data_IF_491887557072
#
_entry.id   IF_491887557072
#
_cell.length_a   1.000
_cell.length_b   1.000
_cell.length_c   1.000
_cell.angle_alpha   90.00
_cell.angle_beta   90.00
_cell.angle_gamma   90.00
#
_symmetry.space_group_name_H-M   'P 1'
#
loop_
_entity.id
_entity.type
_entity.pdbx_description
1 polymer ?
#
# COMPACT_ATOMS: atom_id res chain seq x y z
N UNK A 1 12.13 -5.78 2.67
CA UNK A 1 11.47 -7.55 2.76
C UNK A 1 9.76 -6.61 3.26
N UNK A 2 8.60 -7.00 1.76
CA UNK A 2 7.92 -6.55 2.62
C UNK A 2 7.15 -7.96 2.78
N UNK A 3 6.26 -8.23 3.36
CA UNK A 3 5.50 -8.80 4.26
C UNK A 3 4.03 -8.60 4.56
N UNK A 4 2.97 -9.31 3.69
CA UNK A 4 1.71 -8.75 3.68
C UNK A 4 1.36 -9.02 5.13
N UNK A 5 1.10 -7.61 5.49
CA UNK A 5 0.37 -7.61 7.21
C UNK A 5 -1.20 -7.26 6.94
N UNK A 6 -1.89 -8.33 7.52
CA UNK A 6 -3.26 -7.70 7.79
C UNK A 6 -3.30 -7.10 8.68
N UNK A 7 -4.20 -5.62 8.60
CA UNK A 7 -4.61 -4.39 9.16
C UNK A 7 -4.08 -3.87 10.53
N UNK A 8 -3.63 -2.54 10.28
CA UNK A 8 -3.36 -2.27 11.45
C UNK A 8 -3.16 -0.69 11.37
N UNK A 9 -4.21 0.35 11.42
CA UNK A 9 -3.78 1.43 11.37
C UNK A 9 -3.14 2.30 12.61
N UNK A 10 -2.51 2.79 12.21
CA UNK A 10 -2.09 3.99 13.32
C UNK A 10 -0.82 4.83 12.49
N UNK A 11 -1.40 6.30 12.46
CA UNK A 11 -0.43 7.56 11.53
C UNK A 11 -1.19 8.40 12.50
N UNK A 12 0.02 9.10 13.21
CA UNK A 12 0.54 10.29 13.59
C UNK A 12 1.82 11.26 13.47
N UNK A 13 1.77 12.37 13.00
CA UNK A 13 2.81 13.38 13.08
C UNK A 13 2.40 14.46 13.51
N UNK A 14 2.96 14.86 14.92
CA UNK A 14 3.68 15.91 15.55
C UNK A 14 2.60 17.74 15.25
N UNK A 15 2.33 18.25 16.30
CA UNK A 15 1.61 19.45 16.09
C UNK A 15 2.18 20.50 15.86
N UNK A 16 1.06 21.96 16.04
CA UNK A 16 1.68 23.35 16.46
C UNK A 16 0.69 23.96 17.38
N UNK A 17 1.11 24.84 17.91
CA UNK A 17 1.03 25.70 18.99
C UNK A 17 -0.68 26.34 18.91
N UNK A 18 -1.06 26.87 20.61
CA UNK A 18 -2.64 27.31 20.53
C UNK A 18 -2.63 28.80 20.84
N UNK A 19 -3.50 29.34 20.69
CA UNK A 19 -4.35 30.74 20.90
C UNK A 19 -5.52 30.58 20.77
N UNK A 20 -6.40 31.03 22.03
CA UNK A 20 -7.87 31.94 21.98
C UNK A 20 -9.08 31.30 21.61
N UNK A 21 -9.91 30.64 22.36
CA UNK A 21 -11.44 29.99 23.00
C UNK A 21 -12.05 30.67 21.92
N UNK A 22 -12.77 30.25 21.19
CA UNK A 22 -13.88 29.39 20.22
C UNK A 22 -14.52 28.40 20.58
N UNK A 23 -15.32 28.06 21.72
CA UNK A 23 -15.72 26.32 21.24
C UNK A 23 -16.47 26.16 20.25
N UNK A 24 -16.05 25.17 19.45
CA UNK A 24 -16.85 25.29 18.18
C UNK A 24 -16.29 23.45 18.27
N UNK A 25 -17.42 22.86 17.98
CA UNK A 25 -17.37 21.31 18.46
C UNK A 25 -16.95 20.31 17.41
N UNK A 26 -15.72 19.97 18.08
CA UNK A 26 -14.80 18.90 17.58
C UNK A 26 -15.77 17.61 18.01
N UNK A 27 -15.86 16.86 17.26
CA UNK A 27 -16.62 15.24 17.35
C UNK A 27 -18.14 15.56 16.74
N UNK A 28 -18.44 15.71 15.50
CA UNK A 28 -19.45 15.32 14.46
C UNK A 28 -18.71 14.81 13.41
N UNK A 29 -18.20 13.84 13.62
CA UNK A 29 -18.17 13.33 12.45
C UNK A 29 -19.60 12.61 12.01
N UNK A 30 -20.18 12.41 10.75
CA UNK A 30 -21.37 12.24 10.05
C UNK A 30 -21.70 11.13 10.77
N UNK A 31 -22.93 10.75 11.77
CA UNK A 31 -23.44 10.32 12.36
C UNK A 31 -24.02 9.18 12.16
N UNK A 32 -23.81 7.76 12.05
CA UNK A 32 -24.02 6.67 11.37
C UNK A 32 -25.60 6.77 11.38
N UNK A 33 -26.22 7.38 11.37
CA UNK A 33 -28.04 7.02 11.41
C UNK A 33 -28.56 7.44 10.69
N UNK A 34 -27.93 8.98 9.71
CA UNK A 34 -28.67 10.04 9.05
C UNK A 34 -28.24 9.47 7.20
N UNK A 35 -27.84 7.67 7.00
CA UNK A 35 -28.60 7.32 5.77
C UNK A 35 -28.93 6.15 5.72
N UNK A 36 -30.45 5.80 5.25
CA UNK A 36 -30.50 4.72 5.29
C UNK A 36 -30.25 3.45 4.57
N UNK A 37 -29.50 2.73 5.12
CA UNK A 37 -28.55 1.87 4.90
C UNK A 37 -28.01 0.81 6.28
N UNK A 38 -28.54 -0.38 6.32
CA UNK A 38 -28.15 -1.15 7.25
C UNK A 38 -26.71 -1.61 7.67
N UNK A 39 -26.23 -2.29 8.77
CA UNK A 39 -24.91 -2.66 8.24
C UNK A 39 -24.51 -3.67 7.86
N UNK A 40 -25.73 -4.48 6.89
CA UNK A 40 -25.51 -5.19 5.61
C UNK A 40 -25.39 -4.83 4.39
N UNK A 41 -26.10 -3.32 3.89
CA UNK A 41 -26.03 -2.55 2.94
C UNK A 41 -24.35 -2.19 2.56
N UNK A 42 -23.50 -2.12 3.70
CA UNK A 42 -22.32 -1.43 3.76
C UNK A 42 -21.56 -2.65 3.65
N UNK A 43 -21.53 -3.67 4.17
CA UNK A 43 -20.74 -5.06 3.91
C UNK A 43 -21.20 -5.42 2.22
N UNK A 44 -22.37 -5.34 1.67
CA UNK A 44 -22.48 -5.80 0.29
C UNK A 44 -21.86 -4.59 -0.42
N UNK A 45 -22.00 -3.52 0.08
CA UNK A 45 -21.03 -2.49 -1.19
C UNK A 45 -19.82 -2.33 -0.61
N UNK A 46 -18.96 -3.29 0.02
CA UNK A 46 -17.50 -3.60 0.17
C UNK A 46 -17.48 -4.79 -0.94
N UNK A 47 -18.20 -5.66 -0.78
CA UNK A 47 -18.00 -7.26 -1.75
C UNK A 47 -18.74 -6.55 -3.27
N UNK A 48 -19.36 -5.98 -3.38
CA UNK A 48 -19.42 -5.73 -4.77
C UNK A 48 -18.01 -4.50 -5.36
N UNK A 49 -17.74 -3.76 -4.52
CA UNK A 49 -16.23 -2.93 -4.56
C UNK A 49 -15.11 -4.40 -5.17
N UNK A 50 -15.22 -4.45 -4.23
CA UNK A 50 -13.77 -5.95 -3.99
C UNK A 50 -14.13 -6.63 -5.64
N UNK A 51 -15.14 -7.39 -6.12
CA UNK A 51 -15.73 -7.76 -7.14
C UNK A 51 -15.54 -7.16 -8.29
N UNK A 52 -16.10 -5.58 -8.47
CA UNK A 52 -15.64 -4.80 -9.70
C UNK A 52 -13.84 -5.13 -10.09
N UNK A 53 -13.23 -4.61 -8.85
CA UNK A 53 -11.87 -4.36 -8.62
C UNK A 53 -10.95 -5.89 -9.22
N UNK A 54 -11.78 -6.87 -8.66
CA UNK A 54 -11.21 -8.34 -9.09
C UNK A 54 -11.68 -8.26 -10.69
N UNK A 55 -13.04 -8.37 -11.18
CA UNK A 55 -13.08 -8.52 -12.47
C UNK A 55 -12.63 -7.22 -13.39
N UNK A 56 -12.65 -6.58 -13.36
CA UNK A 56 -11.37 -5.52 -14.46
C UNK A 56 -10.09 -5.80 -14.12
N UNK A 57 -9.41 -6.53 -13.13
CA UNK A 57 -7.90 -6.83 -13.03
C UNK A 57 -7.98 -8.44 -13.76
N UNK A 58 -9.16 -9.03 -13.54
CA UNK A 58 -9.21 -10.77 -14.67
C UNK A 58 -9.03 -10.03 -16.06
N UNK A 59 -8.70 -9.18 -16.54
CA UNK A 59 -9.11 -8.66 -17.65
C UNK A 59 -8.02 -8.63 -18.41
N UNK A 60 -7.96 -9.01 -19.95
CA UNK A 60 -6.51 -9.68 -20.35
C UNK A 60 -5.75 -7.66 -20.72
N UNK A 61 -4.83 -7.84 -20.47
CA UNK A 61 -3.73 -6.71 -20.61
C UNK A 61 -4.01 -5.97 -21.78
N UNK A 62 -4.71 -6.84 -22.46
CA UNK A 62 -4.62 -5.85 -23.74
C UNK A 62 -5.90 -7.40 -24.83
N UNK A 63 -6.50 -6.49 -26.44
CA UNK A 63 -7.41 -7.35 -26.80
C UNK A 63 -6.28 -8.22 -27.77
N UNK A 64 -6.61 -9.85 -27.42
CA UNK A 64 -5.87 -11.02 -27.66
C UNK A 64 -4.80 -11.28 -27.05
N UNK A 65 -4.25 -10.70 -25.51
CA UNK A 65 -3.75 -11.24 -24.45
C UNK A 65 -3.95 -12.15 -23.79
N UNK A 66 -3.37 -12.94 -23.66
CA UNK A 66 -3.68 -14.42 -22.81
C UNK A 66 -3.53 -14.18 -21.16
N UNK A 67 -2.56 -13.24 -20.92
CA UNK A 67 -2.32 -12.77 -19.69
C UNK A 67 -3.40 -11.79 -19.06
N UNK A 68 -3.90 -12.04 -18.00
CA UNK A 68 -4.63 -11.15 -17.45
C UNK A 68 -3.90 -9.77 -16.63
N UNK A 69 -4.12 -8.39 -16.35
CA UNK A 69 -3.23 -7.69 -15.78
C UNK A 69 -3.52 -8.33 -14.31
N UNK A 70 -4.09 -8.72 -13.72
CA UNK A 70 -3.34 -9.17 -11.86
C UNK A 70 -2.33 -10.42 -12.29
N UNK A 71 -2.22 -11.55 -12.79
CA UNK A 71 -1.08 -11.86 -13.19
C UNK A 71 0.36 -11.14 -13.60
N UNK A 72 -0.16 -10.12 -14.22
CA UNK A 72 1.04 -9.57 -14.42
C UNK A 72 1.80 -8.76 -13.30
N UNK A 73 0.87 -8.15 -12.77
CA UNK A 73 1.14 -7.88 -11.06
C UNK A 73 1.88 -8.49 -10.11
N UNK A 74 0.69 -9.97 -10.48
CA UNK A 74 1.24 -10.99 -9.07
C UNK A 74 2.71 -11.03 -9.53
N UNK A 75 3.29 -11.51 -10.63
CA UNK A 75 4.24 -11.62 -11.31
C UNK A 75 5.67 -10.33 -10.97
N UNK A 76 4.90 -9.42 -11.43
CA UNK A 76 6.27 -8.07 -10.91
C UNK A 76 6.57 -7.87 -9.33
N UNK A 77 5.43 -8.38 -8.19
CA UNK A 77 5.56 -8.21 -7.06
C UNK A 77 6.12 -9.10 -6.50
N UNK A 78 6.17 -10.27 -7.34
CA UNK A 78 7.61 -11.44 -7.07
C UNK A 78 8.31 -11.29 -7.04
N UNK A 79 9.16 -10.21 -8.31
CA UNK A 79 10.04 -10.10 -9.04
C UNK A 79 10.88 -9.11 -8.68
N UNK A 80 9.86 -8.30 -7.92
CA UNK A 80 9.90 -6.87 -6.71
C UNK A 80 10.79 -7.78 -5.19
N UNK A 81 10.41 -8.37 -5.18
CA UNK A 81 10.41 -8.95 -3.51
C UNK A 81 11.43 -9.83 -3.55
N UNK A 82 12.14 -10.09 -4.34
CA UNK A 82 12.82 -11.78 -5.00
C UNK A 82 14.62 -11.24 -5.22
N UNK A 83 14.03 -10.01 -6.06
CA UNK A 83 15.01 -8.77 -6.29
C UNK A 83 15.58 -7.95 -5.55
N UNK A 84 14.72 -7.56 -4.51
CA UNK A 84 15.05 -6.62 -3.81
C UNK A 84 14.88 -5.26 -4.53
N UNK A 85 14.29 -5.19 -5.92
CA UNK A 85 14.13 -3.72 -6.61
C UNK A 85 13.69 -2.90 -6.04
N UNK A 86 14.15 -1.25 -5.76
CA UNK A 86 13.52 -0.10 -5.19
C UNK A 86 12.51 0.16 -6.28
N UNK A 87 11.78 0.85 -5.40
CA UNK A 87 10.78 1.63 -6.52
C UNK A 87 11.07 2.07 -7.66
N UNK A 88 12.14 2.71 -7.39
CA UNK A 88 12.92 3.45 -8.53
C UNK A 88 13.31 3.05 -9.56
N UNK A 89 13.96 1.86 -9.59
CA UNK A 89 14.11 0.55 -10.87
C UNK A 89 12.55 0.00 -11.30
N UNK A 90 11.89 -0.46 -10.37
CA UNK A 90 10.38 -0.89 -10.98
C UNK A 90 9.86 0.40 -12.34
N UNK A 91 9.83 1.38 -11.75
CA UNK A 91 9.36 2.47 -12.68
C UNK A 91 9.83 2.50 -13.72
N UNK A 92 11.08 2.44 -13.85
CA UNK A 92 11.88 2.49 -14.85
C UNK A 92 11.56 1.24 -15.85
N UNK A 93 11.45 0.09 -15.48
CA UNK A 93 11.28 -1.00 -15.95
C UNK A 93 9.48 -0.98 -16.74
N UNK A 94 8.50 -0.33 -15.59
CA UNK A 94 7.44 -0.16 -16.34
C UNK A 94 7.31 0.38 -17.17
N UNK A 95 7.99 2.00 -17.20
CA UNK A 95 7.81 2.91 -18.22
C UNK A 95 8.34 2.39 -19.70
N UNK A 96 9.56 1.63 -19.35
CA UNK A 96 10.31 0.75 -20.73
C UNK A 96 8.95 0.11 -21.08
N UNK A 97 8.61 -0.77 -20.69
CA UNK A 97 7.71 -1.69 -20.85
C UNK A 97 6.13 -1.24 -21.71
N UNK A 98 6.07 0.23 -21.05
CA UNK A 98 4.73 1.02 -21.41
C UNK A 98 5.57 1.45 -23.00
N UNK A 99 6.29 1.56 -23.71
CA UNK A 99 7.25 1.83 -24.53
C UNK A 99 6.64 0.60 -25.66
N UNK A 100 6.94 -0.38 -25.32
CA UNK A 100 7.05 -1.96 -26.13
C UNK A 100 5.82 -2.62 -26.29
N UNK A 101 4.75 -2.09 -25.88
CA UNK A 101 3.54 -2.70 -25.61
C UNK A 101 2.53 -1.72 -26.62
N UNK A 102 1.72 -2.50 -27.03
CA UNK A 102 -0.03 -1.78 -28.04
C UNK A 102 -0.19 -0.60 -27.16
N UNK A 103 -0.59 0.24 -27.87
CA UNK A 103 -1.15 1.16 -27.56
C UNK A 103 -2.33 1.42 -26.59
N UNK A 104 -3.31 -0.12 -26.29
CA UNK A 104 -4.79 -0.03 -25.40
C UNK A 104 -4.42 -1.32 -24.72
N UNK A 105 -2.92 -1.10 -23.69
CA UNK A 105 -3.34 -1.71 -22.84
C UNK A 105 -3.38 -1.67 -21.76
N UNK A 106 -3.53 -2.20 -20.42
CA UNK A 106 -3.97 -1.90 -18.97
C UNK A 106 -3.21 -2.15 -18.06
N UNK A 107 -1.67 -1.62 -18.95
CA UNK A 107 -0.29 -2.04 -17.55
C UNK A 107 -0.24 -0.76 -17.26
N UNK A 108 0.57 -1.14 -15.76
CA UNK A 108 0.77 0.06 -14.69
C UNK A 108 1.94 0.41 -14.81
N UNK A 109 1.89 1.75 -14.81
CA UNK A 109 2.90 2.59 -15.67
C UNK A 109 4.39 2.77 -14.31
N UNK A 110 3.23 2.65 -13.02
CA UNK A 110 4.35 2.90 -11.86
C UNK A 110 4.11 2.05 -11.14
N UNK A 111 4.96 1.81 -10.31
CA UNK A 111 4.87 1.13 -8.23
C UNK A 111 3.46 1.50 -7.54
N UNK A 112 3.16 2.62 -7.87
CA UNK A 112 2.31 3.34 -6.78
C UNK A 112 0.67 2.54 -7.47
N UNK A 113 0.43 2.81 -8.77
CA UNK A 113 -0.93 2.25 -8.94
C UNK A 113 -1.06 0.83 -8.87
N UNK A 114 0.10 -0.16 -9.29
CA UNK A 114 0.39 -1.44 -8.74
C UNK A 114 -0.27 -1.56 -7.21
N UNK A 115 0.21 -0.87 -6.45
CA UNK A 115 0.30 -1.05 -5.01
C UNK A 115 -1.58 -0.68 -4.71
N UNK A 116 -1.82 0.35 -5.20
CA UNK A 116 -3.28 0.83 -5.01
C UNK A 116 -3.96 -0.39 -5.93
N UNK A 117 -3.89 -0.85 -6.65
CA UNK A 117 -4.85 -2.16 -7.24
C UNK A 117 -4.59 -3.50 -6.31
N UNK A 118 -3.28 -3.67 -5.30
CA UNK A 118 -2.98 -4.23 -4.47
C UNK A 118 -3.86 -4.24 -3.19
N UNK A 119 -3.98 -3.04 -2.85
CA UNK A 119 -5.03 -2.83 -1.46
C UNK A 119 -6.35 -2.68 -2.53
N UNK A 120 -6.88 -2.30 -3.22
CA UNK A 120 -8.67 -2.53 -3.80
C UNK A 120 -8.70 -3.79 -3.54
N UNK A 121 -7.80 -4.71 -3.83
CA UNK A 121 -7.83 -6.28 -4.12
C UNK A 121 -7.98 -6.72 -2.45
N UNK A 122 -7.59 -5.75 -1.11
CA UNK A 122 -7.83 -6.22 -0.02
C UNK A 122 -6.43 -7.10 0.27
N UNK A 123 -5.47 -6.71 -0.30
CA UNK A 123 -4.32 -7.36 -0.23
C UNK A 123 -2.88 -6.16 0.29
N UNK A 124 -3.17 -5.37 1.09
CA UNK A 124 -2.11 -4.38 1.44
C UNK A 124 -1.02 -4.38 2.08
N UNK A 125 0.52 -3.60 1.38
CA UNK A 125 1.97 -3.78 1.19
C UNK A 125 2.06 -3.31 1.92
N UNK A 126 2.50 -3.89 3.37
CA UNK A 126 3.28 -3.07 4.46
C UNK A 126 4.78 -3.07 4.21
N UNK A 127 5.22 -1.56 4.43
CA UNK A 127 6.90 -1.17 5.09
C UNK A 127 7.31 -1.90 6.24
N UNK A 128 8.11 -3.06 6.24
CA UNK A 128 8.62 -3.31 7.40
C UNK A 128 10.46 -2.86 7.71
N UNK A 129 10.38 -2.30 8.37
CA UNK A 129 11.96 -1.68 8.35
C UNK A 129 13.09 -2.50 9.25
N UNK A 130 13.91 -2.55 8.70
CA UNK A 130 14.97 -3.69 8.87
C UNK A 130 16.11 -3.19 9.46
N UNK A 131 16.73 -3.90 10.52
CA UNK A 131 18.39 -3.29 10.54
C UNK A 131 19.26 -3.07 9.62
N UNK A 132 19.76 -2.27 9.54
CA UNK A 132 20.93 -2.12 8.43
C UNK A 132 21.65 -3.27 8.49
N UNK A 133 22.21 -3.48 9.56
CA UNK A 133 23.22 -5.00 9.58
C UNK A 133 22.37 -6.33 8.93
N UNK A 134 20.91 -6.46 8.82
CA UNK A 134 20.06 -7.17 8.88
C UNK A 134 20.29 -8.40 9.61
N UNK A 135 20.26 -7.87 11.41
CA UNK A 135 19.94 -8.48 12.42
C UNK A 135 18.86 -8.95 12.54
N UNK A 136 17.52 -8.17 12.67
CA UNK A 136 16.13 -7.66 12.96
C UNK A 136 15.27 -7.26 11.72
N UNK A 137 14.46 -7.43 12.39
CA UNK A 137 13.00 -6.84 11.54
C UNK A 137 12.34 -6.24 12.90
N UNK A 138 12.17 -4.70 12.56
CA UNK A 138 11.16 -3.75 13.31
C UNK A 138 9.99 -3.90 12.97
N UNK A 139 9.10 -5.64 13.95
CA UNK A 139 7.80 -5.88 13.75
C UNK A 139 7.60 -6.80 15.17
N UNK A 140 6.17 -6.34 15.41
CA UNK A 140 5.61 -6.83 16.16
C UNK A 140 6.06 -6.40 17.36
N UNK A 141 6.42 -6.80 18.54
CA UNK A 141 7.03 -6.54 19.69
C UNK A 141 8.36 -5.39 19.61
N UNK A 142 8.57 -5.31 18.23
CA UNK A 142 9.92 -5.12 18.02
C UNK A 142 9.91 -3.47 17.14
N UNK A 143 8.40 -2.92 16.97
CA UNK A 143 8.22 -2.19 16.46
C UNK A 143 8.42 -0.66 16.65
N UNK A 144 8.48 -0.61 18.00
CA UNK A 144 8.75 0.41 18.56
C UNK A 144 9.89 0.68 19.29
N UNK A 145 11.16 -0.27 18.74
CA UNK A 145 12.86 -0.25 19.36
C UNK A 145 13.44 0.93 18.19
N UNK A 146 13.83 2.02 18.83
CA UNK A 146 14.69 2.27 17.93
C UNK A 146 16.39 2.29 17.90
N UNK A 147 16.69 0.64 18.43
CA UNK A 147 18.04 0.62 18.22
C UNK A 147 17.70 -1.21 18.03
N UNK A 148 18.55 -1.67 17.52
CA UNK A 148 18.80 -3.05 17.25
C UNK A 148 19.52 -3.70 18.10
N UNK A 149 18.56 -5.27 18.70
CA UNK A 149 18.74 -5.69 20.05
C UNK A 149 19.63 -6.46 19.82
N UNK A 150 20.44 -6.67 18.35
CA UNK A 150 21.54 -7.35 18.51
C UNK A 150 23.12 -6.65 18.53
N UNK A 151 22.81 -5.42 17.65
CA UNK A 151 23.80 -5.10 17.24
C UNK A 151 23.96 -3.55 17.42
N UNK A 152 23.33 -3.07 18.34
CA UNK A 152 23.16 -1.54 19.41
C UNK A 152 22.41 -0.60 18.07
N UNK A 153 22.70 -0.68 16.64
CA UNK A 153 23.05 0.27 15.76
C UNK A 153 21.34 0.98 15.53
N UNK A 154 21.33 1.92 15.34
CA UNK A 154 19.85 3.11 15.60
C UNK A 154 19.22 2.49 14.34
N UNK A 155 18.20 2.61 14.25
CA UNK A 155 17.18 2.56 13.15
C UNK A 155 17.11 2.88 12.17
N UNK A 156 16.82 4.44 12.36
CA UNK A 156 16.55 6.27 11.61
C UNK A 156 17.93 6.57 11.45
N UNK A 157 18.71 6.64 10.03
CA UNK A 157 19.85 7.75 10.14
C UNK A 157 19.50 8.96 10.44
N UNK A 158 20.67 10.02 10.81
CA UNK A 158 20.21 10.43 11.47
C UNK A 158 19.94 11.68 10.23
N UNK A 159 19.00 12.97 10.91
CA UNK A 159 18.63 13.62 10.02
C UNK A 159 19.80 14.56 9.64
N UNK A 160 20.16 14.87 8.52
CA UNK A 160 20.99 15.76 8.32
C UNK A 160 20.48 17.22 8.13
N UNK A 161 20.72 18.29 8.93
CA UNK A 161 20.19 19.49 8.73
C UNK A 161 20.85 20.58 7.59
#
# INVERSE_FOLDING_TARGET
>A
MMIFGAAGQAYNQDGAADDGTRSCPLDAGPSPYYYGGGPYDYVHGLIDRFQDVLHAAEQPLWNGCTTSQLAVVAELVDIKVDGHLSELIYDRISQWGDHIMPRNHSFFVDYYNMKKLIKDLGLPMEKINACKNGCMLYWKDAIDMDYCKFCGEARYKPIRK
#
